data_IF_928874739524
#
_entry.id   IF_928874739524
#
_cell.length_a   1.000
_cell.length_b   1.000
_cell.length_c   1.000
_cell.angle_alpha   90.00
_cell.angle_beta   90.00
_cell.angle_gamma   90.00
#
_symmetry.space_group_name_H-M   'P 1'
#
loop_
_entity.id
_entity.type
_entity.pdbx_description
1 polymer ?
#
# COMPACT_ATOMS: atom_id res chain seq x y z
N UNK A 1 19.44 -25.11 19.33
CA UNK A 1 19.65 -25.47 17.98
C UNK A 1 18.07 -25.23 17.35
N UNK A 2 18.49 -24.64 16.15
CA UNK A 2 17.26 -24.49 15.67
C UNK A 2 17.29 -25.43 14.27
N UNK A 3 16.60 -26.38 14.24
CA UNK A 3 16.20 -26.88 13.09
C UNK A 3 16.09 -26.54 11.59
N UNK A 4 16.36 -26.07 10.26
CA UNK A 4 15.87 -25.45 9.91
C UNK A 4 15.18 -26.58 8.84
N UNK A 5 13.91 -26.11 8.77
CA UNK A 5 12.81 -26.65 7.88
C UNK A 5 13.24 -26.39 6.06
N UNK A 6 13.76 -27.84 6.37
CA UNK A 6 13.71 -28.37 4.47
C UNK A 6 12.38 -28.19 3.87
N UNK A 7 11.67 -27.28 3.05
CA UNK A 7 10.95 -27.64 2.61
C UNK A 7 11.41 -28.26 0.92
N UNK A 8 10.28 -29.16 0.94
CA UNK A 8 10.19 -30.57 -0.38
C UNK A 8 10.32 -29.89 -1.13
N UNK A 9 11.05 -30.04 -2.49
CA UNK A 9 10.80 -29.60 -4.06
C UNK A 9 9.45 -29.85 -4.59
N UNK A 10 9.15 -30.83 -4.14
CA UNK A 10 8.01 -31.24 -4.55
C UNK A 10 6.68 -30.62 -4.65
N UNK A 11 6.52 -29.84 -3.04
CA UNK A 11 5.38 -28.94 -2.67
C UNK A 11 5.54 -27.41 -3.26
N UNK A 12 6.90 -26.97 -4.19
CA UNK A 12 7.12 -26.42 -5.11
C UNK A 12 6.68 -26.35 -6.45
N UNK A 13 7.01 -27.55 -6.59
CA UNK A 13 6.16 -28.20 -7.65
C UNK A 13 4.50 -28.35 -8.16
N UNK A 14 4.06 -28.79 -7.06
CA UNK A 14 2.64 -29.21 -7.00
C UNK A 14 2.49 -27.21 -7.51
N UNK A 15 2.46 -26.61 -6.45
CA UNK A 15 1.62 -25.11 -6.39
C UNK A 15 2.31 -24.38 -7.76
N UNK A 16 3.00 -24.66 -8.59
CA UNK A 16 3.15 -24.39 -9.58
C UNK A 16 2.64 -24.95 -10.63
N UNK A 17 2.23 -26.19 -10.55
CA UNK A 17 1.67 -26.95 -11.49
C UNK A 17 -0.29 -26.63 -11.53
N UNK A 18 -0.53 -26.47 -10.19
CA UNK A 18 -1.72 -25.86 -10.21
C UNK A 18 -1.88 -24.86 -10.67
N UNK A 19 -0.59 -23.54 -10.74
CA UNK A 19 -1.00 -22.35 -11.01
C UNK A 19 -1.26 -22.40 -12.75
N UNK A 20 -0.74 -23.04 -12.94
CA UNK A 20 -0.48 -23.21 -14.53
C UNK A 20 -1.66 -23.73 -14.78
N UNK A 21 -2.23 -24.75 -14.46
CA UNK A 21 -3.56 -25.83 -14.69
C UNK A 21 -4.77 -24.82 -14.21
N UNK A 22 -4.89 -23.62 -13.05
CA UNK A 22 -6.29 -22.57 -13.27
C UNK A 22 -5.69 -21.70 -15.00
N UNK A 23 -4.69 -21.08 -14.88
CA UNK A 23 -4.66 -20.72 -15.99
C UNK A 23 -4.73 -21.14 -17.58
N UNK A 24 -5.04 -22.55 -17.69
CA UNK A 24 -5.12 -23.27 -18.61
C UNK A 24 -6.37 -23.59 -18.89
N UNK A 25 -7.24 -23.43 -17.31
CA UNK A 25 -8.67 -23.97 -17.61
C UNK A 25 -9.88 -22.58 -17.64
N UNK A 26 -9.00 -21.29 -17.33
CA UNK A 26 -9.47 -19.99 -17.04
C UNK A 26 -9.91 -19.72 -18.76
N UNK A 27 -9.43 -20.76 -19.58
CA UNK A 27 -9.35 -20.07 -20.99
C UNK A 27 -10.77 -20.09 -21.69
N UNK A 28 -11.90 -20.23 -21.25
CA UNK A 28 -13.38 -19.99 -21.81
C UNK A 28 -13.96 -18.71 -21.27
N UNK A 29 -14.27 -18.15 -22.50
CA UNK A 29 -15.10 -17.37 -22.37
C UNK A 29 -14.92 -15.99 -22.16
N UNK A 30 -13.78 -15.09 -22.03
CA UNK A 30 -13.54 -14.03 -22.15
C UNK A 30 -13.80 -12.81 -23.37
N UNK A 31 -15.08 -12.81 -23.83
CA UNK A 31 -15.71 -12.60 -25.33
C UNK A 31 -15.29 -11.12 -25.49
N UNK A 32 -14.48 -10.69 -25.05
CA UNK A 32 -14.43 -9.16 -24.92
C UNK A 32 -13.01 -7.93 -25.03
N UNK A 33 -12.07 -8.78 -24.86
CA UNK A 33 -10.84 -7.77 -24.28
C UNK A 33 -10.10 -7.99 -25.86
N UNK A 34 -10.14 -7.16 -26.61
CA UNK A 34 -9.41 -7.16 -27.75
C UNK A 34 -7.86 -7.07 -27.42
N UNK A 35 -6.96 -6.93 -28.61
CA UNK A 35 -5.41 -7.10 -28.38
C UNK A 35 -5.15 -5.66 -28.47
N UNK A 36 -4.65 -5.01 -27.83
CA UNK A 36 -2.88 -4.18 -28.30
C UNK A 36 -2.18 -4.49 -28.11
N UNK A 37 -1.49 -5.10 -28.87
CA UNK A 37 0.02 -5.37 -28.75
C UNK A 37 0.39 -4.40 -28.69
N UNK A 38 1.40 -3.93 -28.04
CA UNK A 38 2.38 -3.28 -28.89
C UNK A 38 3.73 -2.98 -27.77
N UNK A 39 4.61 -3.86 -28.56
CA UNK A 39 5.95 -4.20 -27.99
C UNK A 39 6.43 -2.82 -28.00
N UNK A 40 7.03 -2.32 -26.70
CA UNK A 40 8.04 -1.92 -26.68
C UNK A 40 9.36 -2.52 -25.36
N UNK A 41 10.46 -3.03 -25.61
CA UNK A 41 11.38 -3.26 -24.43
C UNK A 41 11.40 -2.33 -24.14
N UNK A 42 12.15 -1.86 -22.90
CA UNK A 42 13.14 -1.20 -22.20
C UNK A 42 13.06 -1.69 -20.78
N UNK A 43 13.34 -3.01 -20.51
CA UNK A 43 14.39 -2.70 -19.13
C UNK A 43 15.08 -1.54 -19.02
N UNK A 44 14.49 -1.00 -18.22
CA UNK A 44 15.43 0.22 -17.01
C UNK A 44 15.58 -0.33 -16.24
N UNK A 45 16.87 -0.41 -16.10
CA UNK A 45 17.63 -0.79 -14.80
C UNK A 45 17.38 0.28 -13.48
N UNK A 46 17.46 -0.53 -12.64
CA UNK A 46 17.50 0.43 -11.35
C UNK A 46 18.74 1.85 -11.63
N UNK A 47 17.74 2.81 -11.41
CA UNK A 47 18.56 3.96 -10.86
C UNK A 47 17.79 4.20 -9.44
N UNK A 48 18.53 3.83 -8.41
CA UNK A 48 18.24 3.99 -7.29
C UNK A 48 18.17 5.45 -6.83
N UNK A 49 17.27 6.47 -7.03
CA UNK A 49 17.26 7.81 -7.08
C UNK A 49 16.90 7.93 -5.81
N UNK A 50 18.31 7.90 -5.14
CA UNK A 50 18.38 8.74 -3.97
C UNK A 50 18.07 10.05 -3.83
N UNK A 51 17.18 10.09 -3.32
CA UNK A 51 16.20 11.45 -3.54
C UNK A 51 14.70 12.05 -3.02
N UNK A 52 14.95 10.89 -1.90
CA UNK A 52 13.98 11.07 -1.27
C UNK A 52 14.48 11.85 0.42
N UNK A 53 14.82 12.97 0.34
CA UNK A 53 15.11 13.98 1.41
C UNK A 53 15.21 13.11 3.06
N UNK A 54 15.92 12.49 3.58
CA UNK A 54 15.50 12.25 5.25
C UNK A 54 14.68 13.19 5.76
N UNK A 55 13.48 12.59 5.93
CA UNK A 55 12.69 13.56 6.67
C UNK A 55 12.89 13.78 7.68
N UNK A 56 13.46 14.73 8.21
CA UNK A 56 14.17 14.89 9.74
C UNK A 56 13.37 14.53 10.92
N UNK A 57 13.08 14.00 11.52
CA UNK A 57 12.79 13.45 12.80
C UNK A 57 12.12 11.62 12.92
N UNK A 58 11.29 11.55 13.94
CA UNK A 58 11.40 9.71 13.72
C UNK A 58 10.04 9.28 13.09
N UNK A 59 10.26 8.19 12.25
CA UNK A 59 9.28 7.71 11.85
C UNK A 59 7.89 7.74 11.78
N UNK A 60 7.79 7.17 13.72
CA UNK A 60 6.18 7.47 14.27
C UNK A 60 6.25 8.69 14.49
N UNK A 61 6.74 9.96 14.72
CA UNK A 61 6.84 11.49 14.94
C UNK A 61 5.82 11.88 13.81
N UNK A 62 6.45 11.47 12.85
CA UNK A 62 5.74 12.08 11.31
C UNK A 62 4.66 11.21 11.41
N UNK A 63 4.73 9.90 11.71
CA UNK A 63 2.92 9.54 11.35
C UNK A 63 1.87 10.38 12.55
N UNK A 64 2.57 10.03 13.25
CA UNK A 64 1.43 11.10 14.71
C UNK A 64 1.05 12.42 13.69
N UNK A 65 2.90 12.86 13.56
CA UNK A 65 1.94 14.54 13.34
C UNK A 65 0.97 14.70 11.98
N UNK A 66 0.82 13.40 11.00
CA UNK A 66 -0.04 13.46 10.16
C UNK A 66 -1.17 13.19 10.56
N UNK A 67 -1.55 12.06 11.40
CA UNK A 67 -2.83 11.69 11.98
C UNK A 67 -3.66 13.06 13.28
N UNK A 68 -2.41 13.69 13.11
CA UNK A 68 -3.06 15.53 14.14
C UNK A 68 -3.60 16.07 12.63
N UNK A 69 -3.05 16.36 11.90
CA UNK A 69 -3.09 16.96 10.74
C UNK A 69 -4.55 16.73 10.09
N UNK A 70 -4.76 15.27 9.98
CA UNK A 70 -5.92 15.17 9.52
C UNK A 70 -7.28 15.18 10.18
N UNK A 71 -7.02 15.17 11.16
CA UNK A 71 -8.23 15.47 11.91
C UNK A 71 -8.77 16.88 12.10
N UNK A 72 -7.75 17.63 11.75
CA UNK A 72 -8.00 19.63 11.37
C UNK A 72 -8.71 19.71 10.13
N UNK A 73 -8.26 18.97 9.10
CA UNK A 73 -8.78 18.63 8.03
C UNK A 73 -10.37 18.88 7.77
N UNK A 74 -10.95 17.94 8.66
CA UNK A 74 -12.44 17.62 8.74
C UNK A 74 -13.30 18.34 9.89
N UNK A 75 -14.34 19.39 9.43
CA UNK A 75 -15.38 19.57 10.58
C UNK A 75 -16.70 18.99 11.19
N UNK A 76 -17.08 17.82 10.28
CA UNK A 76 -18.03 16.84 10.39
C UNK A 76 -17.76 15.74 11.27
N UNK A 77 -18.55 15.69 12.58
CA UNK A 77 -18.17 14.66 14.16
C UNK A 77 -17.91 13.34 13.07
N UNK A 78 -19.07 12.62 12.44
CA UNK A 78 -19.07 11.10 11.72
C UNK A 78 -17.90 11.06 11.20
N UNK A 79 -17.55 12.28 10.16
CA UNK A 79 -15.99 12.19 9.70
C UNK A 79 -14.86 12.02 10.21
N UNK A 80 -14.50 12.91 11.57
CA UNK A 80 -13.49 12.96 12.91
C UNK A 80 -13.55 11.62 13.02
N UNK A 81 -14.64 11.19 13.53
CA UNK A 81 -14.78 9.38 13.90
C UNK A 81 -14.25 9.03 13.38
N UNK A 82 -14.62 8.60 11.83
CA UNK A 82 -14.19 7.45 11.10
C UNK A 82 -12.68 7.54 10.64
N UNK A 83 -12.11 9.06 10.55
CA UNK A 83 -10.69 9.56 10.39
C UNK A 83 -9.97 8.57 11.52
N UNK A 84 -10.37 8.99 12.61
CA UNK A 84 -9.85 8.59 14.58
C UNK A 84 -9.81 7.11 14.11
N UNK A 85 -10.34 6.32 13.99
CA UNK A 85 -10.03 4.83 13.79
C UNK A 85 -9.69 4.60 12.75
N UNK A 86 -9.03 5.11 11.70
CA UNK A 86 -8.40 4.96 10.37
C UNK A 86 -6.58 5.35 10.97
N UNK A 87 -6.76 6.75 11.77
CA UNK A 87 -5.65 7.79 12.45
C UNK A 87 -4.33 6.08 13.47
N UNK A 88 -5.67 5.76 14.17
CA UNK A 88 -5.51 4.42 15.22
C UNK A 88 -4.72 3.30 14.54
N UNK A 89 -5.76 2.71 13.53
CA UNK A 89 -5.41 1.45 13.16
C UNK A 89 -3.53 1.65 12.18
N UNK A 90 -3.58 3.36 11.60
CA UNK A 90 -2.12 3.54 11.25
C UNK A 90 -1.20 3.51 12.18
N UNK A 91 -1.68 3.55 13.46
CA UNK A 91 -0.69 3.98 14.51
C UNK A 91 0.00 2.73 15.36
N UNK A 92 -1.06 1.82 15.60
CA UNK A 92 -1.12 0.29 16.14
C UNK A 92 -0.46 -1.05 14.97
N UNK A 93 -0.08 -0.53 13.88
CA UNK A 93 0.35 -1.01 12.83
C UNK A 93 1.35 -0.57 12.16
N UNK A 94 2.33 0.43 12.82
CA UNK A 94 3.29 0.92 12.68
C UNK A 94 3.42 1.59 11.00
N UNK A 95 2.04 1.74 10.46
CA UNK A 95 2.23 1.99 9.24
C UNK A 95 2.69 3.83 8.73
N UNK A 96 3.89 3.68 8.82
CA UNK A 96 5.21 4.63 8.30
C UNK A 96 4.41 5.48 6.84
N UNK A 97 4.60 6.65 6.55
CA UNK A 97 4.30 7.43 5.62
C UNK A 97 5.00 7.15 4.39
N UNK A 98 6.53 7.12 4.75
CA UNK A 98 7.62 6.47 3.67
C UNK A 98 6.89 5.02 2.79
N UNK A 99 6.19 4.49 4.37
CA UNK A 99 6.09 2.55 3.35
C UNK A 99 4.62 3.12 2.77
N UNK A 100 3.74 4.10 3.46
CA UNK A 100 2.30 3.62 2.63
C UNK A 100 2.49 4.94 1.00
N UNK A 101 3.48 5.68 0.99
CA UNK A 101 3.64 6.20 -0.12
C UNK A 101 4.53 4.87 -1.33
N UNK A 102 4.62 4.55 -1.04
CA UNK A 102 5.73 3.37 -1.79
C UNK A 102 4.69 2.32 -2.03
N UNK A 103 3.46 2.15 -1.32
CA UNK A 103 2.39 0.74 -1.73
C UNK A 103 1.32 1.48 -1.11
N UNK A 104 0.59 2.52 -1.96
CA UNK A 104 -0.59 3.42 -1.32
C UNK A 104 -1.83 2.14 -1.28
N UNK A 105 -1.89 1.01 -2.81
CA UNK A 105 -3.00 0.20 -2.65
C UNK A 105 -2.99 -1.09 -1.23
N UNK A 106 -2.04 -1.32 -1.03
CA UNK A 106 -1.29 -2.59 -0.34
C UNK A 106 -2.11 -1.34 1.29
N UNK A 107 -1.68 -0.60 1.36
CA UNK A 107 -1.74 0.32 3.04
C UNK A 107 -3.23 0.52 2.82
N UNK A 108 -4.09 0.72 1.66
CA UNK A 108 -5.26 1.56 1.83
C UNK A 108 -6.24 0.02 1.87
N UNK A 109 -6.06 -1.30 1.13
CA UNK A 109 -6.43 -2.33 1.40
C UNK A 109 -5.84 -3.08 2.60
N UNK A 110 -5.09 -2.75 3.45
CA UNK A 110 -4.73 -3.71 4.80
C UNK A 110 -5.61 -2.68 5.58
N UNK A 111 -5.95 -1.25 5.60
CA UNK A 111 -7.31 -0.65 6.37
C UNK A 111 -7.98 -0.92 6.30
N UNK A 112 -8.76 -1.28 4.90
CA UNK A 112 -10.15 -1.95 5.30
C UNK A 112 -9.75 -3.39 5.94
N UNK A 113 -9.11 -4.23 5.40
CA UNK A 113 -9.20 -5.34 6.27
C UNK A 113 -9.28 -5.57 7.80
N UNK A 114 -8.36 -4.10 8.08
CA UNK A 114 -9.03 -4.11 9.60
C UNK A 114 -9.92 -3.00 9.97
N UNK A 115 -11.17 -2.75 9.20
CA UNK A 115 -12.35 -2.25 9.67
C UNK A 115 -12.10 -0.94 9.57
N UNK A 116 -11.26 -0.30 8.97
CA UNK A 116 -11.64 1.07 8.36
C UNK A 116 -12.35 1.06 6.95
N UNK A 117 -13.26 2.85 7.20
CA UNK A 117 -14.12 2.57 6.14
C UNK A 117 -13.10 2.67 4.71
N UNK A 118 -13.71 2.06 3.52
CA UNK A 118 -13.07 1.97 2.37
C UNK A 118 -12.69 4.09 1.74
N UNK A 119 -13.80 4.26 1.73
CA UNK A 119 -13.63 6.07 1.84
C UNK A 119 -12.65 6.21 2.08
N UNK A 120 -12.78 6.36 3.68
CA UNK A 120 -11.70 6.81 4.64
C UNK A 120 -9.87 6.32 4.40
N UNK A 121 -10.04 5.10 4.19
CA UNK A 121 -8.83 4.23 3.54
C UNK A 121 -8.40 5.19 2.67
N UNK A 122 -8.70 5.57 1.05
CA UNK A 122 -8.27 6.01 0.85
C UNK A 122 -8.19 7.64 0.63
N UNK A 123 -9.13 8.19 0.72
CA UNK A 123 -8.62 9.64 1.83
C UNK A 123 -7.17 9.26 2.16
N UNK A 124 -7.24 8.63 3.49
CA UNK A 124 -5.91 8.88 4.43
C UNK A 124 -4.81 8.71 3.59
N UNK A 125 -4.65 7.65 2.56
CA UNK A 125 -3.33 7.43 1.79
C UNK A 125 -3.43 8.62 0.71
N UNK A 126 -4.73 8.93 0.22
CA UNK A 126 -4.38 10.07 -0.54
C UNK A 126 -3.75 11.37 -0.26
N UNK A 127 -4.29 11.79 1.00
CA UNK A 127 -3.64 13.12 1.54
C UNK A 127 -1.91 13.05 2.37
N UNK A 128 -1.21 12.21 2.46
CA UNK A 128 -0.08 12.08 2.70
C UNK A 128 0.71 13.11 1.77
N UNK A 129 0.59 13.23 0.34
CA UNK A 129 1.38 14.28 -0.41
C UNK A 129 0.79 15.40 -0.02
N UNK A 130 -0.33 15.82 0.10
CA UNK A 130 -0.88 17.28 0.61
C UNK A 130 -0.47 17.74 1.91
N UNK A 131 -0.43 16.83 2.92
CA UNK A 131 0.47 17.14 3.94
C UNK A 131 1.83 17.36 3.90
N UNK A 132 2.53 16.63 2.97
CA UNK A 132 4.21 16.56 2.90
C UNK A 132 4.40 18.47 1.82
N UNK A 133 2.98 18.63 1.50
CA UNK A 133 3.57 20.02 0.41
C UNK A 133 3.29 20.90 1.31
N UNK A 134 2.45 20.93 2.15
CA UNK A 134 2.09 21.89 3.33
C UNK A 134 3.11 22.29 3.99
N UNK A 135 3.91 21.03 4.66
CA UNK A 135 5.12 21.14 5.57
C UNK A 135 6.15 21.71 4.98
N UNK A 136 6.25 21.71 3.66
CA UNK A 136 7.73 22.38 2.90
C UNK A 136 6.85 23.90 2.44
N UNK A 137 6.07 24.33 2.79
CA UNK A 137 5.91 26.05 3.13
C UNK A 137 6.61 26.77 4.26
N UNK A 138 7.47 27.96 4.07
CA UNK A 138 7.93 28.50 4.81
C UNK A 138 7.23 29.44 5.34
#
# INVERSE_FOLDING_TARGET
MYSLIEIPSTILRDVLDDSRKRKAEDAIDCRSCKAHVSAHGRHRETTLDEGLDDVEGDRMDRLEEYCNWTLQQVKSDRWREALQAANQFAMDQFLELKSILKHPKVAADLMVKGGVKPGIALQFVSNINKFQQEAKKP
#
